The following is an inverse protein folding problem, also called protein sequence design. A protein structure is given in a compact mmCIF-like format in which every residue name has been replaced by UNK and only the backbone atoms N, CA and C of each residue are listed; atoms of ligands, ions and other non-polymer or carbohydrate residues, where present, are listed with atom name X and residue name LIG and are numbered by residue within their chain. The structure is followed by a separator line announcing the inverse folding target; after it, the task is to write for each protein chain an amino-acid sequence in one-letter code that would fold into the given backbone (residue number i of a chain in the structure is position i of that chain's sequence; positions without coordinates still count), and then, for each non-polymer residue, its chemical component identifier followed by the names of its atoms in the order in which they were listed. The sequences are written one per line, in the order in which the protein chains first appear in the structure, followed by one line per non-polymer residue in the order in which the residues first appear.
data_IF_801674103653
#
_entry.id   IF_801674103653
#
_cell.length_a   1.000
_cell.length_b   1.000
_cell.length_c   1.000
_cell.angle_alpha   90.00
_cell.angle_beta   90.00
_cell.angle_gamma   90.00
#
_symmetry.space_group_name_H-M   'P 1'
#
loop_
_entity.id
_entity.type
_entity.pdbx_description
1 polymer ?
#
# COMPACT_ATOMS: atom_id res chain seq x y z
N UNK A 1 18.85 23.21 -20.46
CA UNK A 1 17.34 22.93 -19.75
C UNK A 1 16.72 22.45 -18.52
N UNK A 2 16.98 21.21 -18.60
CA UNK A 2 17.28 20.45 -17.53
C UNK A 2 18.25 20.44 -16.82
N UNK A 3 19.58 20.19 -17.14
CA UNK A 3 20.81 20.28 -16.61
C UNK A 3 20.60 21.78 -15.67
N UNK A 4 20.24 22.89 -16.59
CA UNK A 4 20.35 24.40 -16.27
C UNK A 4 19.39 24.34 -14.55
N UNK A 5 18.46 23.56 -14.77
CA UNK A 5 17.65 23.30 -13.17
C UNK A 5 18.15 23.27 -11.89
N UNK A 6 19.94 22.19 -12.29
CA UNK A 6 20.39 21.35 -11.05
C UNK A 6 21.15 22.99 -10.40
N UNK A 7 21.45 24.04 -11.29
CA UNK A 7 22.16 25.14 -10.89
C UNK A 7 21.51 25.24 -9.68
N UNK A 8 19.98 25.33 -9.59
CA UNK A 8 19.05 25.91 -8.31
C UNK A 8 19.33 24.59 -6.89
N UNK A 9 19.82 24.14 -7.07
CA UNK A 9 19.80 22.90 -6.05
C UNK A 9 20.78 23.33 -5.24
N UNK A 10 21.20 24.11 -4.40
CA UNK A 10 22.55 24.90 -3.85
C UNK A 10 21.39 23.71 -2.04
N UNK A 11 22.28 24.02 -1.65
CA UNK A 11 22.12 23.29 0.11
C UNK A 11 21.02 24.06 0.73
N UNK A 12 20.86 25.29 0.76
CA UNK A 12 19.37 26.30 1.52
C UNK A 12 18.11 25.81 0.57
N UNK A 13 18.16 25.71 -1.18
CA UNK A 13 17.34 25.24 -1.66
C UNK A 13 16.99 24.14 -1.41
N UNK A 14 18.02 22.98 -1.47
CA UNK A 14 17.29 21.41 -0.86
C UNK A 14 17.14 21.53 0.07
N UNK A 15 17.50 21.59 1.00
CA UNK A 15 16.81 22.14 2.89
C UNK A 15 15.25 22.43 2.30
N UNK A 16 15.33 23.48 1.80
CA UNK A 16 13.53 24.28 1.66
C UNK A 16 13.19 23.18 0.84
N UNK A 17 13.33 22.70 -0.34
CA UNK A 17 12.47 21.43 -0.63
C UNK A 17 12.06 20.58 0.19
N UNK A 18 13.13 20.06 0.53
CA UNK A 18 12.60 18.78 1.30
C UNK A 18 11.42 18.96 2.45
N UNK A 19 11.87 20.17 2.94
CA UNK A 19 10.81 20.67 4.34
C UNK A 19 9.19 21.09 3.10
N UNK A 20 8.99 21.61 2.27
CA UNK A 20 8.49 21.80 1.43
C UNK A 20 7.70 20.57 0.97
N UNK A 21 8.18 19.21 0.76
CA UNK A 21 7.72 17.91 0.14
C UNK A 21 7.03 17.25 1.49
N UNK A 22 7.63 17.33 2.88
CA UNK A 22 7.10 16.81 3.69
C UNK A 22 5.88 18.00 4.69
N UNK A 23 6.13 18.94 4.79
CA UNK A 23 5.44 19.85 4.97
C UNK A 23 3.83 20.28 4.56
N UNK A 24 3.89 20.60 3.17
CA UNK A 24 3.47 21.23 2.44
C UNK A 24 2.87 20.22 1.99
N UNK A 25 3.84 19.45 0.85
CA UNK A 25 3.04 18.23 -0.07
C UNK A 25 2.65 16.70 0.75
N UNK A 26 3.01 16.77 2.27
CA UNK A 26 2.60 16.12 2.80
C UNK A 26 3.14 14.29 2.22
N UNK A 27 3.98 14.64 1.70
CA UNK A 27 5.20 13.74 1.41
C UNK A 27 6.04 12.77 1.94
N UNK A 28 6.11 11.41 1.94
CA UNK A 28 6.85 10.71 3.35
C UNK A 28 8.20 10.78 3.25
N UNK A 29 8.94 11.25 4.55
CA UNK A 29 10.19 11.81 4.22
C UNK A 29 10.99 10.86 3.51
N UNK A 30 10.68 9.16 3.94
CA UNK A 30 11.57 8.18 2.63
C UNK A 30 11.39 8.68 1.64
N UNK A 31 10.30 9.08 0.65
CA UNK A 31 10.07 9.79 -0.85
C UNK A 31 10.92 10.83 -0.77
N UNK A 32 11.06 12.26 -0.05
CA UNK A 32 11.43 13.00 0.05
C UNK A 32 12.65 13.25 0.09
N UNK A 33 13.60 12.19 0.97
CA UNK A 33 14.78 11.90 0.70
C UNK A 33 15.53 11.53 -1.15
N UNK A 34 14.35 10.76 -1.42
CA UNK A 34 14.76 10.14 -2.65
C UNK A 34 14.25 11.20 -3.97
N UNK A 35 13.73 12.16 -3.58
CA UNK A 35 13.65 13.20 -4.46
C UNK A 35 14.76 13.82 -4.31
N UNK A 36 14.91 14.59 -3.00
CA UNK A 36 16.46 15.09 -3.04
C UNK A 36 17.65 14.49 -3.48
N UNK A 37 17.78 13.33 -3.19
CA UNK A 37 18.78 12.58 -3.67
C UNK A 37 19.13 12.42 -5.34
N UNK A 38 17.78 12.34 -5.97
CA UNK A 38 17.63 12.73 -7.74
C UNK A 38 18.35 13.77 -8.06
N UNK A 39 17.97 14.82 -7.14
CA UNK A 39 18.63 15.99 -7.99
C UNK A 39 19.93 16.28 -7.40
N UNK A 40 20.54 15.46 -6.85
CA UNK A 40 21.91 15.61 -6.37
C UNK A 40 22.95 14.91 -7.90
N UNK A 41 21.80 13.80 -8.71
CA UNK A 41 22.39 13.10 -9.66
C UNK A 41 22.17 14.08 -11.25
N UNK A 42 22.63 14.10 -12.40
CA UNK A 42 22.35 14.22 -13.75
C UNK A 42 21.02 13.46 -14.09
N UNK A 43 19.64 14.50 -14.48
CA UNK A 43 18.09 14.04 -14.97
C UNK A 43 18.56 12.60 -15.85
N UNK A 44 17.47 11.68 -15.31
CA UNK A 44 16.91 10.03 -15.88
C UNK A 44 15.81 10.32 -16.01
N UNK A 45 15.72 9.24 -16.79
CA UNK A 45 14.19 9.00 -17.30
C UNK A 45 13.59 8.16 -16.56
N UNK A 46 13.82 7.95 -15.40
CA UNK A 46 13.33 7.82 -14.10
C UNK A 46 12.04 7.99 -13.77
N UNK A 47 10.99 7.25 -13.15
CA UNK A 47 9.34 7.94 -12.41
C UNK A 47 9.82 8.89 -11.51
N UNK A 48 10.86 8.40 -10.53
CA UNK A 48 11.24 9.24 -9.28
C UNK A 48 12.15 10.53 -9.73
N UNK A 49 13.00 10.38 -10.58
CA UNK A 49 13.75 11.72 -11.43
C UNK A 49 13.10 12.54 -11.88
N UNK A 50 11.77 12.36 -12.78
CA UNK A 50 10.96 13.21 -13.09
C UNK A 50 9.98 13.88 -12.48
N UNK A 51 9.64 12.44 -11.24
CA UNK A 51 8.71 13.39 -10.48
C UNK A 51 9.58 14.87 -9.58
N UNK A 52 10.96 14.44 -9.21
CA UNK A 52 11.52 15.06 -8.21
C UNK A 52 11.71 16.32 -9.00
N UNK A 53 12.72 16.46 -10.40
CA UNK A 53 12.94 17.61 -11.05
C UNK A 53 11.38 18.50 -11.31
N UNK A 54 10.25 17.77 -11.85
CA UNK A 54 9.04 18.11 -12.23
C UNK A 54 8.74 18.83 -10.67
N UNK A 55 8.92 18.61 -9.51
CA UNK A 55 8.00 19.20 -8.15
C UNK A 55 9.13 20.20 -7.55
N UNK A 56 10.36 19.85 -8.03
CA UNK A 56 11.31 21.09 -7.99
C UNK A 56 11.18 21.98 -8.37
N UNK A 57 11.11 22.00 -9.83
CA UNK A 57 10.81 23.17 -10.98
C UNK A 57 9.59 24.02 -10.21
N UNK A 58 8.53 23.64 -9.93
CA UNK A 58 7.49 24.18 -9.13
C UNK A 58 7.89 24.84 -7.80
N UNK A 59 8.46 24.14 -7.40
CA UNK A 59 8.84 24.47 -5.56
C UNK A 59 9.97 25.83 -6.10
N UNK A 60 10.63 25.86 -6.61
CA UNK A 60 11.84 26.90 -7.20
C UNK A 60 10.74 28.26 -7.87
N UNK A 61 9.56 28.09 -8.68
CA UNK A 61 9.17 29.01 -9.21
C UNK A 61 7.36 29.44 -7.91
N UNK A 62 7.52 28.72 -7.27
CA UNK A 62 6.38 29.22 -6.09
C UNK A 62 7.12 30.20 -5.15
N UNK A 63 8.39 30.22 -5.12
CA UNK A 63 8.99 30.89 -3.87
C UNK A 63 9.64 31.81 -4.80
N UNK A 64 9.60 32.41 -6.35
CA UNK A 64 10.36 33.37 -6.58
C UNK A 64 11.74 32.95 -7.52
N UNK A 65 12.05 32.13 -7.07
CA UNK A 65 13.91 31.83 -7.65
C UNK A 65 13.72 31.20 -8.92
N UNK A 66 12.72 31.19 -9.80
CA UNK A 66 12.68 30.69 -11.65
C UNK A 66 11.52 31.47 -11.68
N UNK A 67 11.26 31.89 -13.14
CA UNK A 67 10.49 32.20 -13.63
C UNK A 67 8.92 30.76 -13.97
N UNK A 68 7.88 31.52 -14.00
CA UNK A 68 6.82 30.53 -13.95
C UNK A 68 7.22 29.82 -15.73
N UNK A 69 7.19 30.81 -16.63
CA UNK A 69 7.95 30.02 -18.22
C UNK A 69 8.67 29.51 -17.66
N UNK A 70 9.86 29.70 -17.49
CA UNK A 70 11.03 28.61 -16.83
C UNK A 70 10.57 27.68 -16.65
N UNK A 71 9.97 27.33 -15.32
CA UNK A 71 9.38 25.85 -14.80
C UNK A 71 8.15 25.53 -15.42
N UNK A 72 7.36 25.90 -16.43
CA UNK A 72 6.21 25.32 -17.34
C UNK A 72 7.68 24.97 -18.87
N UNK A 73 8.64 25.38 -19.08
CA UNK A 73 9.04 24.08 -19.83
C UNK A 73 10.08 23.33 -19.41
N UNK A 74 10.43 23.39 -18.44
CA UNK A 74 10.73 21.65 -17.94
C UNK A 74 9.56 21.34 -17.60
N UNK A 75 8.34 21.45 -16.77
CA UNK A 75 7.15 20.27 -17.10
C UNK A 75 6.83 20.10 -18.73
N UNK A 76 7.11 20.55 -19.37
CA UNK A 76 6.69 20.39 -20.85
C UNK A 76 7.63 19.24 -21.32
N UNK A 77 9.18 19.27 -20.61
CA UNK A 77 10.39 18.61 -21.83
C UNK A 77 10.68 17.32 -19.97
N UNK A 78 10.31 17.22 -19.38
CA UNK A 78 10.23 16.64 -18.18
C UNK A 78 8.90 15.44 -18.03
N UNK A 79 8.14 14.84 -18.91
CA UNK A 79 6.96 14.03 -18.90
C UNK A 79 7.15 12.47 -17.95
N UNK A 80 6.10 12.50 -16.79
CA UNK A 80 5.87 11.75 -16.10
C UNK A 80 5.24 10.58 -16.73
N UNK A 81 5.96 8.92 -17.54
CA UNK A 81 5.59 8.51 -18.29
C UNK A 81 4.32 7.54 -17.32
N UNK A 82 2.90 7.80 -18.20
CA UNK A 82 1.73 7.18 -17.72
C UNK A 82 1.85 5.93 -17.86
N UNK A 83 1.50 4.93 -16.73
CA UNK A 83 1.58 3.39 -16.39
C UNK A 83 0.65 2.93 -16.54
N UNK A 84 0.39 2.00 -17.49
CA UNK A 84 -1.02 1.37 -17.90
C UNK A 84 -1.69 0.88 -16.67
N UNK A 85 -3.16 0.95 -16.48
CA UNK A 85 -3.44 0.01 -15.54
C UNK A 85 -3.78 -1.34 -15.27
N UNK A 86 -2.44 -2.14 -14.46
CA UNK A 86 -2.19 -3.10 -14.02
C UNK A 86 -3.21 -3.90 -13.69
N UNK A 87 -4.23 -4.89 -14.99
CA UNK A 87 -5.24 -5.47 -14.88
C UNK A 87 -5.16 -7.28 -14.49
N UNK A 88 -3.88 -7.67 -13.95
CA UNK A 88 -3.69 -8.84 -13.83
C UNK A 88 -3.95 -9.10 -12.05
N UNK A 89 -4.96 -10.37 -12.34
CA UNK A 89 -5.64 -10.75 -11.22
C UNK A 89 -5.07 -12.62 -11.37
N UNK A 90 -4.58 -12.95 -9.89
CA UNK A 90 -3.99 -14.11 -9.90
C UNK A 90 -5.00 -15.42 -9.49
N UNK A 91 -4.94 -16.37 -10.15
CA UNK A 91 -5.68 -17.23 -9.72
C UNK A 91 -5.64 -18.17 -8.73
N UNK A 92 -6.97 -18.70 -8.15
CA UNK A 92 -6.98 -19.57 -7.11
C UNK A 92 -5.52 -20.53 -6.80
N UNK A 93 -5.23 -20.91 -7.53
CA UNK A 93 -4.32 -22.13 -7.77
C UNK A 93 -2.61 -21.24 -7.36
N UNK A 94 -2.69 -19.88 -8.44
CA UNK A 94 -1.58 -19.10 -7.82
C UNK A 94 -1.40 -18.61 -5.85
N UNK A 95 -2.42 -18.34 -5.80
CA UNK A 95 -2.45 -18.24 -4.51
C UNK A 95 -1.39 -19.10 -3.46
N UNK A 96 -2.36 -20.70 -3.45
CA UNK A 96 -2.10 -22.28 -3.16
C UNK A 96 -0.75 -22.27 -3.09
N UNK A 97 -0.28 -22.03 -4.38
CA UNK A 97 1.34 -22.55 -4.96
C UNK A 97 2.03 -21.41 -3.96
N UNK A 98 1.34 -19.85 -4.62
CA UNK A 98 2.61 -19.29 -3.50
C UNK A 98 2.81 -19.15 -1.60
N UNK A 99 1.27 -20.06 -1.05
CA UNK A 99 1.31 -20.06 0.24
C UNK A 99 2.40 -21.11 0.68
N UNK A 100 2.38 -22.02 -0.15
CA UNK A 100 3.29 -23.34 -0.08
C UNK A 100 4.73 -22.49 0.03
N UNK A 101 5.07 -22.13 -1.52
CA UNK A 101 6.61 -21.26 -1.34
C UNK A 101 6.63 -20.62 -0.15
N UNK A 102 5.55 -19.60 0.09
CA UNK A 102 6.09 -19.09 1.51
C UNK A 102 6.37 -19.78 2.58
N UNK A 103 5.59 -21.05 2.86
CA UNK A 103 5.89 -21.32 4.22
C UNK A 103 7.30 -22.29 3.76
N UNK A 104 7.31 -23.10 2.72
CA UNK A 104 8.83 -23.66 3.08
C UNK A 104 9.94 -22.31 2.56
N UNK A 105 9.92 -21.12 2.68
CA UNK A 105 10.97 -20.27 2.98
C UNK A 105 10.87 -19.53 4.22
N UNK A 106 9.75 -19.31 4.34
CA UNK A 106 9.69 -18.90 6.25
C UNK A 106 8.25 -18.71 6.68
N UNK A 107 8.54 -19.48 8.03
CA UNK A 107 6.72 -18.86 8.41
C UNK A 107 6.39 -17.84 8.93
N UNK A 108 7.60 -16.78 8.97
CA UNK A 108 6.81 -15.36 9.30
C UNK A 108 6.57 -14.97 8.09
N UNK A 109 7.14 -15.22 6.78
CA UNK A 109 6.60 -14.69 5.60
C UNK A 109 5.42 -15.85 5.04
N UNK A 110 5.38 -16.47 5.67
CA UNK A 110 3.81 -17.53 4.98
C UNK A 110 2.64 -16.60 6.07
N UNK A 111 2.93 -16.30 7.36
CA UNK A 111 2.11 -15.48 8.28
C UNK A 111 1.35 -14.47 7.36
N UNK A 112 2.49 -13.29 6.91
CA UNK A 112 2.26 -12.35 6.10
C UNK A 112 1.29 -12.67 4.93
N UNK A 113 1.80 -13.69 4.13
CA UNK A 113 0.85 -13.69 2.91
C UNK A 113 -0.21 -14.52 3.64
N UNK A 114 -0.26 -15.12 4.53
CA UNK A 114 -1.57 -15.68 5.17
C UNK A 114 -2.85 -14.91 5.39
N UNK A 115 -2.59 -13.62 6.35
CA UNK A 115 -2.86 -12.15 6.85
C UNK A 115 -3.40 -11.61 5.33
N UNK A 116 -2.52 -11.77 4.15
CA UNK A 116 -2.70 -10.59 2.79
C UNK A 116 -3.97 -11.34 2.80
N UNK A 117 -3.95 -12.54 2.17
CA UNK A 117 -5.19 -13.74 1.61
C UNK A 117 -6.19 -13.32 2.77
N UNK A 118 -6.35 -13.70 4.23
CA UNK A 118 -7.34 -13.37 4.94
C UNK A 118 -7.82 -11.83 4.94
N UNK A 119 -7.09 -10.85 4.48
CA UNK A 119 -7.62 -9.77 5.16
C UNK A 119 -8.05 -8.47 3.64
N UNK A 120 -7.19 -8.94 2.43
CA UNK A 120 -6.94 -8.29 1.48
C UNK A 120 -6.23 -6.96 1.81
N UNK A 121 -5.82 -6.52 3.03
CA UNK A 121 -4.80 -5.37 3.16
C UNK A 121 -3.77 -5.20 2.59
N UNK A 122 -3.03 -4.16 3.13
CA UNK A 122 -1.81 -3.90 2.59
C UNK A 122 -0.67 -4.68 3.35
N UNK A 123 0.64 -4.47 2.47
CA UNK A 123 1.90 -5.04 3.28
C UNK A 123 1.96 -4.15 4.47
N UNK A 124 2.04 -3.06 4.49
CA UNK A 124 2.64 -1.60 5.89
C UNK A 124 1.49 -1.85 6.44
N UNK A 125 0.10 -2.25 6.43
CA UNK A 125 -0.96 -2.86 7.59
C UNK A 125 -0.65 -4.00 8.28
N UNK A 126 -0.21 -4.76 7.36
CA UNK A 126 -0.06 -6.11 8.11
C UNK A 126 1.04 -6.22 8.84
N UNK A 127 2.23 -5.70 8.42
CA UNK A 127 3.63 -5.31 9.10
C UNK A 127 2.97 -4.74 10.89
N UNK A 128 2.02 -3.61 10.44
CA UNK A 128 1.86 -2.96 11.72
C UNK A 128 0.72 -3.78 12.70
N UNK A 129 0.22 -4.05 12.42
CA UNK A 129 -0.82 -5.07 13.09
C UNK A 129 0.15 -6.56 13.95
N UNK A 130 1.29 -7.06 13.04
CA UNK A 130 2.33 -7.99 13.73
C UNK A 130 3.05 -7.23 14.53
N UNK A 131 3.30 -5.91 14.99
CA UNK A 131 4.03 -5.13 15.88
C UNK A 131 3.63 -5.03 17.51
N UNK A 132 2.05 -5.12 17.39
CA UNK A 132 1.44 -4.69 18.97
C UNK A 132 -0.33 -5.77 18.30
N UNK A 133 0.39 -7.40 18.13
CA UNK A 133 -0.80 -8.12 18.30
C UNK A 133 -1.82 -8.01 19.66
N UNK A 134 -1.35 -7.48 20.46
CA UNK A 134 -2.02 -7.27 21.95
C UNK A 134 -3.63 -6.50 21.74
N UNK A 135 -3.71 -5.88 20.55
CA UNK A 135 -4.92 -5.07 20.81
C UNK A 135 -6.03 -5.56 19.79
N UNK A 136 -5.45 -7.20 18.93
CA UNK A 136 -6.65 -7.91 18.34
C UNK A 136 -8.24 -8.32 19.08
N UNK A 137 -8.99 -8.45 18.20
CA UNK A 137 -10.10 -8.34 18.87
C UNK A 137 -11.11 -9.84 18.39
N UNK A 138 -11.24 -10.67 18.87
CA UNK A 138 -11.67 -11.80 18.08
C UNK A 138 -13.17 -12.06 18.65
N UNK A 139 -13.74 -11.83 17.69
CA UNK A 139 -15.83 -12.19 17.79
C UNK A 139 -16.01 -13.40 16.99
N UNK A 140 -16.17 -14.70 17.64
CA UNK A 140 -16.63 -15.90 17.78
C UNK A 140 -15.15 -16.50 16.13
N UNK A 141 -15.63 -16.86 15.16
CA UNK A 141 -14.71 -16.98 13.98
C UNK A 141 -14.17 -16.33 13.16
N UNK A 142 -13.86 -15.05 13.71
CA UNK A 142 -13.52 -14.02 12.82
C UNK A 142 -12.67 -12.83 13.65
N UNK A 143 -11.46 -12.68 13.77
CA UNK A 143 -11.13 -11.86 14.09
C UNK A 143 -10.62 -9.87 13.40
N UNK A 144 -10.96 -9.16 13.96
CA UNK A 144 -10.30 -7.55 13.73
C UNK A 144 -9.53 -6.97 14.27
N UNK A 145 -8.31 -6.19 13.86
CA UNK A 145 -7.52 -5.20 14.60
C UNK A 145 -7.71 -4.06 14.20
N UNK A 146 -8.40 -2.81 15.42
CA UNK A 146 -8.28 -1.60 15.90
C UNK A 146 -7.21 -0.81 15.20
N UNK A 147 -7.11 -0.26 13.56
CA UNK A 147 -5.73 0.10 13.01
C UNK A 147 -6.02 2.09 13.68
N UNK A 148 -6.90 2.23 13.21
CA UNK A 148 -7.13 3.52 13.23
C UNK A 148 -5.95 4.46 12.34
N UNK A 149 -5.73 4.19 11.31
CA UNK A 149 -4.71 4.24 10.51
C UNK A 149 -4.80 5.29 9.10
N UNK A 150 -4.34 6.72 9.74
CA UNK A 150 -4.60 7.29 8.09
C UNK A 150 -3.22 8.58 7.97
N UNK A 151 -3.22 8.23 6.25
CA UNK A 151 -2.30 8.71 5.26
C UNK A 151 -2.52 9.54 4.52
N UNK A 152 -2.86 10.87 4.72
CA UNK A 152 -3.25 11.43 3.68
C UNK A 152 -4.62 11.42 3.78
N UNK A 153 -5.51 11.20 2.51
CA UNK A 153 -6.78 10.61 2.28
C UNK A 153 -7.03 9.21 2.05
N UNK A 154 -6.01 8.24 2.43
CA UNK A 154 -6.03 7.04 2.49
C UNK A 154 -6.16 6.70 3.94
N UNK A 155 -7.32 6.29 4.64
CA UNK A 155 -7.31 5.83 5.92
C UNK A 155 -7.51 4.27 5.72
N UNK A 156 -7.10 3.48 7.17
CA UNK A 156 -7.36 2.10 7.64
C UNK A 156 -8.26 1.91 8.80
N UNK A 157 -9.32 1.77 8.89
CA UNK A 157 -9.95 1.28 10.30
C UNK A 157 -9.58 -0.06 10.71
N UNK A 158 -9.98 -0.63 9.94
CA UNK A 158 -10.06 -2.38 10.58
C UNK A 158 -9.06 -3.32 9.65
N UNK A 159 -8.46 -4.54 10.32
CA UNK A 159 -8.09 -5.36 9.23
C UNK A 159 -8.71 -6.75 9.92
N UNK A 160 -9.66 -7.43 9.33
CA UNK A 160 -10.15 -8.30 9.27
C UNK A 160 -9.16 -9.44 9.20
N UNK A 161 -9.14 -10.61 10.31
CA UNK A 161 -8.71 -11.72 9.69
C UNK A 161 -9.15 -13.31 10.38
N UNK A 162 -8.40 -13.92 10.14
CA UNK A 162 -8.96 -15.44 11.04
C UNK A 162 -7.76 -16.04 11.69
N UNK A 163 -6.39 -15.54 11.45
CA UNK A 163 -5.32 -16.38 11.89
C UNK A 163 -4.83 -15.78 13.26
N UNK A 164 -4.76 -16.20 14.30
CA UNK A 164 -4.22 -15.52 15.67
C UNK A 164 -3.31 -14.49 15.17
N UNK A 165 -3.02 -12.94 15.73
CA UNK A 165 -1.80 -12.42 15.44
C UNK A 165 -0.97 -13.21 16.47
N UNK A 166 0.52 -13.08 16.29
CA UNK A 166 1.57 -13.20 16.65
C UNK A 166 2.55 -11.93 16.79
N UNK A 167 3.52 -11.75 17.70
CA UNK A 167 4.50 -10.89 17.51
C UNK A 167 5.79 -11.00 16.35
N UNK A 168 5.47 -10.70 15.36
CA UNK A 168 6.86 -10.58 14.39
C UNK A 168 7.53 -9.46 14.24
N UNK A 169 8.83 -9.33 14.17
CA UNK A 169 9.49 -8.11 13.80
C UNK A 169 10.36 -8.29 11.94
N UNK A 170 9.34 -8.45 11.10
CA UNK A 170 9.20 -8.72 10.36
C UNK A 170 9.50 -7.55 9.11
N UNK A 171 10.36 -7.27 8.11
CA UNK A 171 10.73 -5.73 7.18
C UNK A 171 9.95 -6.15 6.12
N UNK A 172 9.21 -4.89 5.22
CA UNK A 172 8.57 -5.08 4.08
C UNK A 172 9.59 -5.67 3.20
N UNK A 173 11.49 -5.23 3.08
CA UNK A 173 12.64 -6.38 2.66
C UNK A 173 12.39 -7.58 2.52
N UNK A 174 12.59 -8.39 3.96
CA UNK A 174 12.02 -9.64 3.82
C UNK A 174 11.39 -10.41 2.81
N UNK A 175 9.48 -9.18 2.62
CA UNK A 175 9.03 -9.93 1.77
C UNK A 175 9.19 -9.14 -0.15
N UNK A 176 9.83 -8.44 -0.02
CA UNK A 176 10.68 -8.47 -1.51
C UNK A 176 11.94 -9.32 -1.73
N UNK A 177 12.54 -9.43 -0.60
CA UNK A 177 13.40 -10.41 -0.82
C UNK A 177 13.19 -12.06 -1.09
N UNK A 178 11.79 -12.33 -0.63
CA UNK A 178 11.00 -13.23 -0.61
C UNK A 178 10.53 -13.64 -2.59
N UNK A 179 9.64 -12.48 -2.88
CA UNK A 179 9.49 -12.07 -4.19
C UNK A 179 10.58 -12.03 -5.63
N UNK A 180 11.79 -11.71 -4.71
CA UNK A 180 12.68 -11.62 -5.61
C UNK A 180 13.21 -12.92 -5.83
N UNK A 181 13.23 -13.84 -4.82
CA UNK A 181 14.76 -15.17 -4.78
C UNK A 181 13.31 -15.73 -5.86
N UNK A 182 11.58 -15.70 -5.28
CA UNK A 182 10.94 -17.02 -5.90
C UNK A 182 10.15 -16.08 -6.92
N UNK A 183 10.12 -16.34 -8.43
CA UNK A 183 9.49 -15.56 -9.23
C UNK A 183 8.12 -16.10 -9.73
N UNK A 184 7.96 -17.90 -9.20
CA UNK A 184 6.56 -18.28 -9.16
C UNK A 184 5.43 -17.86 -8.53
N UNK A 185 6.29 -16.89 -7.09
CA UNK A 185 5.27 -16.49 -6.22
C UNK A 185 4.13 -15.15 -6.61
N UNK A 186 3.51 -15.42 -6.43
CA UNK A 186 2.41 -13.92 -6.40
C UNK A 186 3.39 -12.98 -5.84
N UNK A 187 3.47 -11.70 -6.31
CA UNK A 187 3.44 -10.69 -5.29
C UNK A 187 2.51 -10.40 -4.48
N UNK A 188 2.67 -10.04 -3.58
CA UNK A 188 1.55 -9.87 -1.92
C UNK A 188 0.77 -8.58 -2.55
N UNK A 189 0.91 -7.83 -3.30
CA UNK A 189 0.06 -6.62 -4.28
C UNK A 189 -0.97 -7.17 -4.76
N UNK A 190 -1.02 -8.42 -5.24
CA UNK A 190 -1.61 -9.19 -6.40
C UNK A 190 -2.39 -9.93 -5.71
N UNK A 191 -2.20 -10.50 -4.44
CA UNK A 191 -3.11 -11.33 -3.55
C UNK A 191 -4.25 -10.32 -3.16
N UNK A 192 -3.71 -9.13 -2.64
CA UNK A 192 -4.91 -8.26 -2.41
C UNK A 192 -6.01 -8.52 -3.54
N UNK A 193 -5.32 -8.00 -4.76
CA UNK A 193 -6.95 -7.71 -6.33
C UNK A 193 -7.21 -9.30 -6.08
N UNK A 194 -6.79 -10.50 -5.71
CA UNK A 194 -7.32 -11.38 -5.73
C UNK A 194 -8.66 -11.63 -4.64
N UNK A 195 -8.11 -10.91 -3.52
CA UNK A 195 -8.94 -11.41 -2.42
C UNK A 195 -10.43 -9.76 -2.47
N UNK A 196 -10.09 -9.48 -3.32
CA UNK A 196 -11.74 -8.16 -3.87
C UNK A 196 -11.70 -8.64 -4.69
N UNK A 197 -11.28 -9.62 -5.63
CA UNK A 197 -12.37 -10.26 -6.65
C UNK A 197 -13.27 -11.50 -6.21
N UNK A 198 -12.46 -11.81 -5.98
CA UNK A 198 -13.54 -13.10 -5.02
C UNK A 198 -14.09 -12.62 -3.96
N UNK A 199 -14.03 -11.77 -3.28
CA UNK A 199 -15.22 -11.24 -2.72
C UNK A 199 -16.30 -10.89 -2.93
N UNK A 200 -15.91 -9.73 -4.19
CA UNK A 200 -17.12 -9.39 -5.42
C UNK A 200 -18.04 -10.52 -5.88
N UNK A 201 -17.31 -11.88 -6.35
CA UNK A 201 -17.53 -13.00 -6.78
C UNK A 201 -18.81 -13.65 -5.67
N UNK A 202 -17.75 -13.74 -4.76
CA UNK A 202 -19.38 -14.36 -3.55
C UNK A 202 -20.55 -12.88 -3.29
N UNK A 203 -20.65 -12.26 -4.04
CA UNK A 203 -21.45 -11.08 -3.78
C UNK A 203 -21.17 -9.82 -2.78
N UNK A 204 -20.31 -9.85 -2.22
CA UNK A 204 -19.97 -8.65 -1.14
C UNK A 204 -20.13 -6.81 -2.18
N UNK A 205 -20.84 -6.50 -1.31
CA UNK A 205 -20.63 -4.98 -2.02
C UNK A 205 -19.23 -4.53 -1.97
N UNK A 206 -18.96 -3.90 -2.86
CA UNK A 206 -17.60 -2.79 -3.68
C UNK A 206 -17.48 -1.82 -2.79
N UNK A 207 -18.79 -1.24 -1.96
CA UNK A 207 -17.69 -0.40 -0.89
C UNK A 207 -17.71 -1.33 0.45
N UNK A 208 -18.27 -2.31 0.90
CA UNK A 208 -18.11 -3.22 1.80
C UNK A 208 -16.87 -3.42 1.72
N UNK A 209 -16.01 -4.17 0.15
CA UNK A 209 -14.61 -5.04 -0.12
C UNK A 209 -13.63 -3.72 -0.19
N UNK A 210 -14.24 -2.37 -0.26
CA UNK A 210 -13.08 -1.47 -0.21
C UNK A 210 -12.78 -0.93 1.20
N UNK A 211 -13.94 -0.88 2.37
CA UNK A 211 -14.27 -0.90 3.62
C UNK A 211 -13.19 -1.58 4.25
N UNK A 212 -12.96 -3.22 3.75
CA UNK A 212 -12.48 -4.34 4.66
C UNK A 212 -11.10 -4.33 3.93
N UNK A 213 -10.96 -3.65 2.48
CA UNK A 213 -9.25 -3.77 2.11
C UNK A 213 -8.53 -2.40 2.48
N UNK A 214 -9.20 -1.65 3.65
CA UNK A 214 -8.93 -0.33 4.27
C UNK A 214 -8.82 0.70 2.94
N UNK A 215 -9.79 0.67 1.99
CA UNK A 215 -10.07 1.75 0.90
C UNK A 215 -11.12 3.11 1.49
N UNK A 216 -10.77 3.80 1.40
CA UNK A 216 -12.16 4.99 2.03
C UNK A 216 -13.08 5.24 0.93
N UNK A 217 -14.57 4.84 1.72
CA UNK A 217 -15.67 4.60 0.87
C UNK A 217 -15.67 5.88 -0.06
N UNK A 218 -16.35 5.92 -0.94
CA UNK A 218 -16.27 7.58 -1.76
C UNK A 218 -17.32 7.57 -1.94
N UNK A 219 -18.67 7.11 -1.07
CA UNK A 219 -20.44 7.46 -0.77
C UNK A 219 -20.49 8.14 0.72
N UNK A 220 -20.74 9.12 0.53
CA UNK A 220 -21.36 9.87 1.63
C UNK A 220 -22.24 9.41 2.70
N UNK A 221 -23.15 8.55 2.10
CA UNK A 221 -24.22 7.74 2.73
C UNK A 221 -23.34 6.89 3.96
N UNK A 222 -22.04 6.21 3.63
CA UNK A 222 -21.36 5.03 4.00
C UNK A 222 -20.47 5.76 5.21
N UNK A 223 -20.71 7.03 5.81
CA UNK A 223 -19.82 7.76 6.52
C UNK A 223 -20.27 7.81 8.01
N UNK A 224 -21.36 7.39 8.03
CA UNK A 224 -21.38 6.35 9.65
C UNK A 224 -21.31 5.69 9.79
N UNK A 225 -19.67 5.00 9.76
CA UNK A 225 -18.99 4.19 10.47
C UNK A 225 -19.11 3.25 10.93
N UNK A 226 -19.69 3.53 12.24
CA UNK A 226 -20.43 2.66 13.25
C UNK A 226 -21.41 1.30 12.15
N UNK A 227 -22.27 1.61 11.39
CA UNK A 227 -23.23 1.06 10.38
C UNK A 227 -22.29 0.48 9.76
N UNK A 228 -21.62 0.93 8.85
CA UNK A 228 -20.42 0.18 8.27
C UNK A 228 -19.83 -0.90 8.82
N UNK A 229 -19.35 -0.62 9.99
CA UNK A 229 -18.39 -2.00 10.53
C UNK A 229 -18.88 -3.18 10.47
N UNK A 230 -20.44 -3.18 11.60
CA UNK A 230 -21.45 -3.66 11.65
C UNK A 230 -21.85 -4.77 10.18
N UNK A 231 -21.61 -4.12 9.39
CA UNK A 231 -22.17 -4.74 7.67
C UNK A 231 -21.05 -5.15 7.47
N UNK A 232 -19.63 -4.92 7.44
CA UNK A 232 -18.70 -5.19 6.92
C UNK A 232 -18.40 -6.56 7.39
N UNK A 233 -18.67 -6.54 9.37
CA UNK A 233 -18.06 -7.93 9.96
C UNK A 233 -19.14 -9.00 9.61
N UNK A 234 -20.22 -8.67 9.01
CA UNK A 234 -20.97 -9.81 8.39
C UNK A 234 -21.31 -10.23 7.51
N UNK A 235 -20.35 -8.92 6.00
CA UNK A 235 -20.15 -9.53 4.45
C UNK A 235 -18.55 -10.15 4.77
N UNK A 236 -18.04 -9.88 5.68
CA UNK A 236 -16.57 -10.91 6.30
C UNK A 236 -16.74 -11.69 6.49
N UNK A 237 -17.70 -12.73 7.48
CA UNK A 237 -18.16 -13.80 7.62
C UNK A 237 -18.77 -15.01 6.45
N UNK A 238 -18.83 -14.17 5.26
CA UNK A 238 -19.27 -15.18 4.32
C UNK A 238 -17.62 -14.93 3.26
N UNK A 239 -16.88 -14.38 3.42
CA UNK A 239 -15.47 -14.49 3.07
C UNK A 239 -15.02 -15.39 3.86
N UNK A 240 -14.77 -15.16 4.86
CA UNK A 240 -14.47 -16.53 6.15
C UNK A 240 -14.51 -17.67 5.94
N UNK A 241 -16.18 -18.19 5.59
CA UNK A 241 -16.70 -19.21 5.46
C UNK A 241 -15.81 -19.78 4.11
N UNK A 242 -15.79 -18.99 3.12
CA UNK A 242 -15.07 -19.23 2.12
C UNK A 242 -13.87 -19.67 1.89
N UNK A 243 -12.99 -19.13 2.93
CA UNK A 243 -12.04 -19.06 3.08
C UNK A 243 -11.46 -20.22 3.99
N UNK A 244 -12.55 -20.65 4.67
CA UNK A 244 -12.88 -22.22 5.79
C UNK A 244 -12.65 -23.40 4.53
N UNK A 245 -13.52 -23.30 3.85
CA UNK A 245 -13.91 -24.27 2.59
C UNK A 245 -12.62 -24.66 1.90
N UNK A 246 -12.00 -23.23 1.23
CA UNK A 246 -10.59 -23.52 0.16
C UNK A 246 -9.56 -23.87 0.55
N UNK A 247 -9.41 -23.25 2.27
CA UNK A 247 -7.58 -23.53 2.75
C UNK A 247 -8.44 -24.13 4.01
N UNK A 248 -7.71 -25.18 4.42
CA UNK A 248 -8.07 -26.05 5.51
C UNK A 248 -7.42 -25.37 6.79
N UNK A 249 -8.56 -24.34 7.43
CA UNK A 249 -8.14 -24.06 8.69
C UNK A 249 -8.54 -24.66 9.79
N UNK A 250 -7.67 -25.01 10.79
CA UNK A 250 -7.42 -25.94 11.36
C UNK A 250 -8.57 -25.58 12.37
N UNK A 251 -9.68 -26.57 12.46
CA UNK A 251 -10.98 -25.91 13.39
C UNK A 251 -10.22 -26.50 14.82
N UNK A 252 -9.97 -25.73 15.54
CA UNK A 252 -9.01 -25.41 17.21
C UNK A 252 -10.58 -25.60 17.71
N UNK A 253 -10.95 -27.02 18.00
CA UNK A 253 -12.12 -27.40 18.92
C UNK A 253 -11.53 -27.34 20.32
#
# INVERSE_FOLDING_TARGET
MVANLRQYATEGNIKAFFEYLVSERKISEKTAKEYVSALAKPFRETRNSQKAYRLFAKFLASRGIISDDFAEKILKVVKVKKTNADIYIPTLEDVKRTLKIAKEYSENVYLVYRLALESGSRLSEILRILKEPERDICDGSICYYPLSWQRGYKGVFYVFHLTPLRKVDITQWAISDFERRNKDAVAIKYVRKFVASKMAEIGIPLDVIDFIQGRKPTRILTQHYVSLFGIAKEHYRKYAEWLKTVFSYGTTV
#
